data_IF_831361211132
#
_entry.id   IF_831361211132
#
_cell.length_a   1.000
_cell.length_b   1.000
_cell.length_c   1.000
_cell.angle_alpha   90.00
_cell.angle_beta   90.00
_cell.angle_gamma   90.00
#
_symmetry.space_group_name_H-M   'P 1'
#
loop_
_entity.id
_entity.type
_entity.pdbx_description
1 polymer ?
#
# COMPACT_ATOMS: atom_id res chain seq x y z
N UNK A 1 5.69 -79.93 10.53
CA UNK A 1 6.67 -78.45 10.03
C UNK A 1 5.89 -78.12 8.97
N UNK A 2 5.91 -76.56 8.78
CA UNK A 2 5.78 -75.31 9.40
C UNK A 2 4.47 -74.46 9.47
N UNK A 3 4.07 -73.51 10.82
CA UNK A 3 3.81 -72.21 10.74
C UNK A 3 3.14 -71.54 9.55
N UNK A 4 1.43 -70.95 10.10
CA UNK A 4 1.27 -70.29 10.17
C UNK A 4 1.67 -68.96 9.58
N UNK A 5 1.21 -67.98 8.88
CA UNK A 5 1.08 -66.90 9.66
C UNK A 5 0.08 -65.51 8.66
N UNK A 6 -0.94 -65.81 9.45
CA UNK A 6 -2.21 -64.33 9.07
C UNK A 6 -2.01 -62.76 8.90
N UNK A 7 -2.15 -62.04 7.94
CA UNK A 7 -1.41 -60.70 7.97
C UNK A 7 -2.54 -59.95 7.71
N UNK A 8 -2.73 -59.40 8.50
CA UNK A 8 -4.23 -58.21 8.92
C UNK A 8 -3.83 -56.92 8.49
N UNK A 9 -4.19 -56.59 7.34
CA UNK A 9 -3.95 -55.12 7.04
C UNK A 9 -4.63 -53.91 7.76
N UNK A 10 -4.34 -52.94 8.79
CA UNK A 10 -4.75 -52.07 9.55
C UNK A 10 -4.61 -50.54 8.24
N UNK A 11 -5.76 -50.53 7.67
CA UNK A 11 -5.55 -49.38 7.19
C UNK A 11 -5.96 -47.72 7.67
N UNK A 12 -4.43 -47.21 8.24
CA UNK A 12 -4.73 -45.89 8.70
C UNK A 12 -4.99 -44.91 8.10
N UNK A 13 -6.20 -44.70 8.17
CA UNK A 13 -6.75 -43.09 7.81
C UNK A 13 -6.24 -41.83 8.16
N UNK A 14 -5.55 -41.53 7.84
CA UNK A 14 -4.82 -39.86 8.59
C UNK A 14 -5.75 -39.03 7.98
N UNK A 15 -6.33 -38.24 8.62
CA UNK A 15 -6.89 -37.33 8.42
C UNK A 15 -6.22 -36.50 8.56
N UNK A 16 -5.51 -35.62 7.49
CA UNK A 16 -4.85 -34.60 7.91
C UNK A 16 -5.84 -33.43 7.99
N UNK A 17 -5.67 -32.90 8.74
CA UNK A 17 -6.53 -31.93 9.47
C UNK A 17 -5.69 -30.37 8.87
N UNK A 18 -6.61 -30.01 7.57
CA UNK A 18 -5.74 -28.55 6.82
C UNK A 18 -6.29 -27.81 7.88
N UNK A 19 -5.05 -27.71 8.97
CA UNK A 19 -5.41 -26.21 9.34
C UNK A 19 -5.44 -24.67 8.76
N UNK A 20 -6.25 -23.96 9.01
CA UNK A 20 -6.39 -22.53 8.73
C UNK A 20 -5.65 -21.95 8.78
N UNK A 21 -4.69 -21.28 8.99
CA UNK A 21 -3.82 -20.06 9.65
C UNK A 21 -4.50 -19.44 9.05
N UNK A 22 -5.06 -18.59 10.39
CA UNK A 22 -5.69 -17.47 10.55
C UNK A 22 -4.11 -16.53 10.33
N UNK A 23 -4.19 -15.83 8.98
CA UNK A 23 -3.23 -14.58 8.87
C UNK A 23 -3.64 -13.69 9.61
N UNK A 24 -2.16 -13.56 10.43
CA UNK A 24 -2.38 -12.71 11.79
C UNK A 24 -1.93 -11.37 10.97
N UNK A 25 -2.79 -9.98 12.47
CA UNK A 25 -3.02 -8.65 11.94
C UNK A 25 -1.09 -8.18 11.66
N UNK A 26 -0.53 -7.41 10.77
CA UNK A 26 0.61 -6.70 11.24
C UNK A 26 0.67 -5.99 11.91
N UNK A 27 2.15 -6.26 12.69
CA UNK A 27 2.45 -4.95 13.41
C UNK A 27 2.76 -3.76 12.96
N UNK A 28 2.59 -2.68 12.87
CA UNK A 28 2.87 -1.89 11.76
C UNK A 28 3.95 -0.85 12.94
N UNK A 29 4.69 -0.57 11.73
CA UNK A 29 5.84 0.21 12.33
C UNK A 29 5.58 1.87 12.51
N UNK A 30 6.00 2.26 13.54
CA UNK A 30 5.50 3.73 13.55
C UNK A 30 6.46 4.56 12.61
N UNK A 31 5.87 5.64 12.81
CA UNK A 31 6.71 6.42 12.15
C UNK A 31 7.17 6.55 10.50
N UNK A 32 6.03 5.40 9.80
CA UNK A 32 6.01 5.01 8.47
C UNK A 32 5.07 5.68 7.57
N UNK A 33 3.45 6.40 8.04
CA UNK A 33 2.77 6.87 7.52
C UNK A 33 2.27 8.70 7.96
N UNK A 34 2.63 9.66 7.24
CA UNK A 34 2.12 10.43 7.64
C UNK A 34 0.98 11.34 6.53
N UNK A 35 0.39 12.77 7.26
CA UNK A 35 0.15 13.51 6.78
C UNK A 35 1.02 14.47 6.17
N UNK A 36 1.00 14.84 4.67
CA UNK A 36 1.78 15.12 4.12
C UNK A 36 1.23 17.11 4.03
N UNK A 37 2.16 17.83 4.16
CA UNK A 37 1.98 19.22 3.70
C UNK A 37 3.29 19.52 2.35
N UNK A 38 2.47 19.99 1.06
CA UNK A 38 3.02 20.62 0.18
C UNK A 38 3.75 21.75 -0.18
N UNK A 39 4.79 21.91 -0.26
CA UNK A 39 5.14 23.63 0.06
C UNK A 39 5.30 24.06 -1.25
N UNK A 40 4.33 25.01 -2.30
CA UNK A 40 4.67 25.95 -3.05
C UNK A 40 5.78 26.99 -3.07
N UNK A 41 6.09 27.90 -3.66
CA UNK A 41 6.80 29.45 -3.38
C UNK A 41 5.77 30.35 -3.04
N UNK A 42 4.62 30.34 -3.27
CA UNK A 42 3.34 30.90 -3.22
C UNK A 42 2.78 30.07 -1.89
N UNK A 43 2.43 29.15 -1.82
CA UNK A 43 0.97 28.32 -0.99
C UNK A 43 1.55 27.11 -0.04
N UNK A 44 0.86 26.74 0.57
CA UNK A 44 0.97 25.58 1.69
C UNK A 44 -0.18 24.99 1.28
N UNK A 45 -0.14 23.86 0.92
CA UNK A 45 -1.62 23.02 1.05
C UNK A 45 -1.04 21.47 1.99
N UNK A 46 -2.75 20.68 2.25
CA UNK A 46 -2.33 19.55 3.26
C UNK A 46 -3.29 18.57 2.35
N UNK A 47 -3.03 17.38 1.90
CA UNK A 47 -4.15 16.34 1.58
C UNK A 47 -3.29 15.12 1.46
N UNK A 48 -4.70 14.04 1.92
CA UNK A 48 -4.54 13.04 1.84
C UNK A 48 -3.49 12.05 3.06
N UNK A 49 -2.80 10.98 2.80
CA UNK A 49 -2.09 10.56 3.45
C UNK A 49 -0.24 9.99 2.28
N UNK A 50 1.01 10.02 2.85
CA UNK A 50 1.62 9.42 2.88
C UNK A 50 2.64 8.47 3.09
N UNK A 51 3.53 7.66 2.76
CA UNK A 51 4.29 6.49 3.46
C UNK A 51 5.58 6.46 3.13
N UNK A 52 6.55 6.32 4.09
CA UNK A 52 8.23 6.14 3.97
C UNK A 52 8.17 4.63 3.06
N UNK A 53 8.65 4.92 2.19
CA UNK A 53 8.74 3.34 0.92
C UNK A 53 10.16 3.19 1.05
N UNK A 54 10.51 1.75 0.93
CA UNK A 54 12.04 1.53 0.01
C UNK A 54 11.82 0.18 -0.76
N UNK A 55 12.65 -0.27 -1.56
CA UNK A 55 12.99 -2.05 -2.32
C UNK A 55 13.21 -2.11 -1.12
N UNK A 56 13.17 -3.46 -1.32
CA UNK A 56 14.18 -4.67 0.08
C UNK A 56 15.75 -4.65 0.13
N UNK A 57 15.93 -4.54 -1.02
CA UNK A 57 17.81 -4.29 -1.17
C UNK A 57 18.27 -2.79 -1.28
N UNK A 58 17.54 -1.93 -0.85
CA UNK A 58 17.84 -0.53 -1.02
C UNK A 58 18.20 0.26 0.43
N UNK A 59 18.80 0.67 0.49
CA UNK A 59 19.10 1.99 1.55
C UNK A 59 18.17 3.33 1.40
N UNK A 60 17.86 3.72 0.05
CA UNK A 60 17.21 5.15 -0.72
C UNK A 60 15.86 4.59 -0.60
N UNK A 61 15.36 6.01 0.47
CA UNK A 61 13.73 5.85 1.00
C UNK A 61 13.18 6.74 0.06
N UNK A 62 11.66 6.96 -0.02
CA UNK A 62 10.90 7.74 -0.51
C UNK A 62 9.65 7.93 0.39
N UNK A 63 9.32 9.25 0.33
CA UNK A 63 7.79 9.52 0.33
C UNK A 63 7.30 9.30 -0.53
N UNK A 64 6.23 8.51 -0.49
CA UNK A 64 5.23 8.11 -1.35
C UNK A 64 3.84 8.59 -1.00
N UNK A 65 3.20 9.03 -2.66
CA UNK A 65 1.86 9.34 -2.23
C UNK A 65 1.13 9.09 -3.45
N UNK A 66 -0.18 10.18 -3.62
CA UNK A 66 -1.00 10.34 -4.87
C UNK A 66 -1.05 11.02 -5.53
N UNK A 67 -0.74 11.04 -6.54
CA UNK A 67 -0.23 12.49 -8.33
C UNK A 67 -1.86 13.11 -8.31
N UNK A 68 -2.81 12.16 -7.55
CA UNK A 68 -4.21 12.82 -8.17
C UNK A 68 -4.03 14.04 -6.76
N UNK A 69 -3.49 13.86 -5.66
CA UNK A 69 -3.09 14.92 -4.51
C UNK A 69 -2.30 16.51 -4.81
N UNK A 70 -2.29 16.36 -6.36
CA UNK A 70 -1.94 17.46 -6.62
C UNK A 70 -2.71 18.33 -7.76
N UNK A 71 -3.97 18.14 -7.46
CA UNK A 71 -4.93 18.92 -8.02
C UNK A 71 -6.50 18.62 -7.41
N UNK A 72 -7.41 18.02 -8.24
CA UNK A 72 -9.07 18.22 -7.37
C UNK A 72 -8.70 18.15 -6.22
N UNK A 73 -8.34 16.53 -6.29
CA UNK A 73 -8.45 15.58 -5.23
C UNK A 73 -8.20 16.26 -3.70
N UNK A 74 -7.04 16.91 -4.09
CA UNK A 74 -6.72 18.40 -2.81
C UNK A 74 -7.21 19.74 -2.57
N UNK A 75 -8.35 19.69 -3.13
CA UNK A 75 -9.42 21.39 -3.46
C UNK A 75 -8.34 22.28 -4.55
N UNK A 76 -7.33 21.77 -5.20
CA UNK A 76 -6.81 22.84 -6.52
C UNK A 76 -7.71 22.88 -8.03
N UNK A 77 -7.77 23.84 -8.20
CA UNK A 77 -7.95 24.23 -9.59
C UNK A 77 -7.67 23.29 -10.70
N UNK A 78 -6.78 22.93 -10.81
CA UNK A 78 -6.20 22.10 -12.17
C UNK A 78 -4.83 20.89 -11.68
N UNK A 79 -5.12 19.81 -12.22
CA UNK A 79 -4.31 18.95 -11.66
C UNK A 79 -2.74 18.72 -12.70
N UNK A 80 -1.85 19.07 -11.83
CA UNK A 80 -0.95 19.69 -12.22
C UNK A 80 -0.05 18.31 -12.75
N UNK A 81 0.98 18.76 -13.76
CA UNK A 81 1.45 17.24 -14.53
C UNK A 81 2.58 16.88 -13.65
N UNK A 82 3.73 15.90 -14.05
CA UNK A 82 4.46 15.15 -13.15
C UNK A 82 5.58 16.67 -13.07
N UNK A 83 5.88 17.33 -14.49
CA UNK A 83 6.85 18.76 -14.65
C UNK A 83 6.42 20.38 -13.59
N UNK A 84 4.65 20.38 -13.92
CA UNK A 84 4.39 20.80 -12.79
C UNK A 84 4.88 20.84 -11.29
N UNK A 85 4.62 19.30 -11.21
CA UNK A 85 5.14 18.99 -9.48
C UNK A 85 6.51 19.25 -9.77
N UNK A 86 7.51 18.47 -10.47
CA UNK A 86 8.92 19.18 -10.24
C UNK A 86 9.05 20.54 -10.31
N UNK A 87 8.68 21.42 -10.96
CA UNK A 87 8.95 22.79 -10.65
C UNK A 87 8.57 23.93 -9.79
N UNK A 88 7.19 23.38 -9.30
CA UNK A 88 6.01 24.10 -8.71
C UNK A 88 6.74 23.37 -7.15
N UNK A 89 6.74 22.54 -6.63
CA UNK A 89 7.16 21.59 -5.47
C UNK A 89 8.24 21.79 -4.65
N UNK A 90 8.62 22.75 -3.76
CA UNK A 90 9.41 23.21 -3.29
C UNK A 90 10.16 22.01 -2.46
N UNK A 91 9.15 21.54 -1.50
CA UNK A 91 9.18 19.92 -0.79
C UNK A 91 8.16 19.80 -0.24
N UNK A 92 8.34 18.46 -0.07
CA UNK A 92 6.85 17.58 0.39
C UNK A 92 7.46 17.85 1.99
N UNK A 93 6.80 18.00 3.25
CA UNK A 93 6.84 17.84 4.66
C UNK A 93 5.88 16.65 4.87
N UNK A 94 6.56 15.35 6.00
CA UNK A 94 5.38 14.59 6.13
C UNK A 94 5.16 14.89 7.91
N UNK A 95 4.16 14.83 8.42
CA UNK A 95 4.47 15.26 9.92
C UNK A 95 3.66 13.62 10.58
N UNK A 96 4.63 12.71 11.33
CA UNK A 96 3.94 11.15 11.39
C UNK A 96 2.47 11.02 12.04
N UNK A 97 1.80 10.19 11.62
CA UNK A 97 0.33 10.04 12.24
C UNK A 97 0.62 9.62 13.69
N UNK A 98 1.66 8.58 13.55
CA UNK A 98 1.96 8.18 15.36
C UNK A 98 2.80 9.23 16.01
N UNK A 99 3.32 9.57 15.87
CA UNK A 99 4.67 10.38 16.47
C UNK A 99 4.42 11.94 15.96
N UNK A 100 3.52 13.47 16.46
CA UNK A 100 3.39 14.32 15.73
C UNK A 100 4.95 15.34 15.83
N UNK A 101 6.03 14.98 16.52
CA UNK A 101 7.37 15.20 17.03
C UNK A 101 8.52 14.60 15.78
N UNK A 102 8.04 13.36 15.09
CA UNK A 102 8.80 12.99 14.05
C UNK A 102 7.88 13.68 12.30
N UNK A 103 9.29 14.03 12.13
CA UNK A 103 8.79 15.22 10.93
C UNK A 103 9.70 14.57 9.94
N UNK A 104 9.32 14.20 8.33
CA UNK A 104 10.01 14.05 7.42
C UNK A 104 9.79 15.31 6.58
N UNK A 105 11.00 15.73 5.68
CA UNK A 105 11.46 16.70 4.58
C UNK A 105 12.07 16.10 3.45
N UNK A 106 11.13 16.03 2.14
CA UNK A 106 11.98 15.43 0.93
C UNK A 106 11.54 16.61 -0.19
N UNK A 107 13.34 17.10 -0.07
CA UNK A 107 12.74 18.23 -1.14
C UNK A 107 12.86 18.05 -2.31
N UNK A 108 13.38 16.60 -2.97
CA UNK A 108 14.10 15.70 -4.44
C UNK A 108 12.35 15.02 -4.84
N UNK A 109 11.56 16.06 -5.86
CA UNK A 109 10.77 15.16 -6.65
C UNK A 109 11.17 14.08 -7.55
N UNK A 110 11.10 12.61 -7.59
CA UNK A 110 11.22 12.36 -8.52
C UNK A 110 9.88 12.39 -9.74
N UNK A 111 10.25 12.77 -11.25
CA UNK A 111 9.99 13.12 -12.14
C UNK A 111 9.40 11.29 -12.86
N UNK A 112 8.19 11.54 -13.17
CA UNK A 112 7.43 10.46 -14.00
C UNK A 112 6.36 11.06 -14.77
N UNK A 113 6.81 11.31 -16.06
CA UNK A 113 6.34 11.78 -17.30
C UNK A 113 4.77 11.68 -17.15
N UNK A 114 4.47 9.59 -17.26
CA UNK A 114 3.47 9.38 -17.44
C UNK A 114 2.48 9.12 -16.51
N UNK A 115 3.00 10.20 -15.34
CA UNK A 115 2.39 10.32 -13.66
C UNK A 115 0.81 10.50 -13.92
N UNK A 116 -0.12 10.15 -13.59
CA UNK A 116 -1.57 10.99 -13.72
C UNK A 116 -2.80 10.02 -12.70
N UNK A 117 -3.66 10.95 -12.45
CA UNK A 117 -4.92 10.59 -11.31
C UNK A 117 -5.14 9.20 -11.95
N UNK A 118 -5.81 8.04 -11.08
CA UNK A 118 -6.43 6.93 -11.22
C UNK A 118 -7.71 7.19 -11.83
N UNK A 119 -8.38 6.83 -13.37
CA UNK A 119 -9.21 6.83 -14.11
C UNK A 119 -8.97 5.54 -14.75
N UNK A 120 -10.27 5.41 -15.59
CA UNK A 120 -10.77 3.99 -16.09
C UNK A 120 -9.62 2.78 -17.00
N UNK A 121 -8.43 3.02 -17.01
CA UNK A 121 -7.06 2.89 -17.91
C UNK A 121 -6.70 2.04 -15.81
N UNK A 122 -7.09 2.77 -14.91
CA UNK A 122 -6.10 2.06 -13.75
C UNK A 122 -5.47 2.63 -12.80
N UNK A 123 -5.28 2.82 -11.93
CA UNK A 123 -4.17 3.15 -10.70
C UNK A 123 -2.75 3.52 -10.76
N UNK A 124 -2.03 2.42 -11.71
CA UNK A 124 -0.61 2.26 -11.81
C UNK A 124 0.36 3.54 -12.19
N UNK A 125 -0.62 4.77 -12.39
CA UNK A 125 -0.11 5.75 -12.53
C UNK A 125 -0.01 6.79 -11.93
N UNK A 126 -0.80 6.13 -10.89
CA UNK A 126 -1.30 7.96 -9.69
C UNK A 126 -0.07 7.55 -8.80
N UNK A 127 0.72 8.20 -8.82
CA UNK A 127 2.05 8.23 -7.84
C UNK A 127 2.49 9.38 -8.07
N UNK A 128 3.04 9.91 -7.17
CA UNK A 128 4.19 10.93 -6.75
C UNK A 128 4.95 10.73 -5.55
N UNK A 129 6.24 10.83 -5.68
CA UNK A 129 7.32 10.35 -5.05
C UNK A 129 8.41 11.37 -4.91
N UNK A 130 9.05 11.52 -3.45
CA UNK A 130 9.87 12.38 -2.96
C UNK A 130 11.02 11.74 -2.45
N UNK A 131 12.29 11.89 -2.62
CA UNK A 131 13.47 11.23 -2.25
C UNK A 131 13.59 11.86 -0.85
N UNK A 132 13.74 10.64 -0.08
CA UNK A 132 13.98 11.46 1.62
C UNK A 132 15.78 11.15 1.56
N UNK A 133 16.46 11.98 2.65
CA UNK A 133 17.52 11.49 2.88
C UNK A 133 18.31 10.88 3.56
N UNK A 134 19.33 10.24 3.25
CA UNK A 134 19.62 8.50 3.25
C UNK A 134 20.28 8.52 4.67
N UNK A 135 19.94 9.42 5.67
CA UNK A 135 20.35 9.77 6.78
C UNK A 135 19.04 9.56 7.49
N UNK A 136 18.11 8.69 7.47
CA UNK A 136 16.71 9.36 8.50
C UNK A 136 16.26 8.02 9.15
N UNK A 137 17.14 7.38 9.04
CA UNK A 137 17.40 5.59 9.98
C UNK A 137 16.88 5.01 9.32
N UNK A 138 16.64 3.73 9.50
CA UNK A 138 15.81 2.21 9.05
C UNK A 138 14.59 2.08 9.08
N UNK A 139 14.22 3.15 9.07
CA UNK A 139 12.43 2.94 9.53
C UNK A 139 11.23 3.20 8.61
N UNK A 140 11.53 2.41 7.19
CA UNK A 140 10.34 2.37 5.85
C UNK A 140 9.78 1.14 5.84
N UNK A 141 8.49 1.32 4.90
CA UNK A 141 7.79 0.11 4.76
C UNK A 141 8.51 -0.46 3.69
N UNK A 142 9.17 -2.10 3.67
CA UNK A 142 9.39 -2.39 2.33
C UNK A 142 7.96 -2.73 1.61
N UNK A 143 8.76 -2.59 -0.33
CA UNK A 143 7.24 -3.25 -0.95
C UNK A 143 7.79 -4.55 -1.30
N UNK A 144 6.34 -4.96 -1.44
CA UNK A 144 6.24 -6.21 -1.93
C UNK A 144 6.43 -6.83 -3.23
N UNK A 145 7.51 -7.72 -3.78
CA UNK A 145 7.82 -8.05 -4.72
C UNK A 145 6.76 -9.04 -5.39
N UNK A 146 5.79 -9.69 -4.39
CA UNK A 146 5.15 -10.89 -4.59
C UNK A 146 4.36 -10.34 -5.26
N UNK A 147 3.63 -11.29 -6.39
CA UNK A 147 2.53 -10.85 -6.94
C UNK A 147 0.59 -11.18 -6.09
N UNK A 148 0.46 -10.48 -5.13
CA UNK A 148 -0.55 -10.86 -4.32
C UNK A 148 -2.13 -11.57 -4.97
N UNK A 149 -2.45 -11.97 -4.17
CA UNK A 149 -3.56 -13.12 -4.68
C UNK A 149 -5.31 -12.67 -4.30
N UNK A 150 -6.42 -12.73 -5.34
CA UNK A 150 -7.80 -12.34 -4.95
C UNK A 150 -7.89 -13.47 -3.94
N UNK A 151 -8.78 -13.01 -3.21
CA UNK A 151 -9.04 -13.27 -1.46
C UNK A 151 -7.86 -13.33 -0.07
N UNK A 152 -6.91 -12.89 -0.49
CA UNK A 152 -5.49 -12.77 0.48
C UNK A 152 -5.99 -11.74 1.19
N UNK A 153 -5.83 -11.37 2.48
CA UNK A 153 -6.41 -10.55 3.83
C UNK A 153 -5.04 -9.87 3.66
N UNK A 154 -5.49 -8.68 3.47
CA UNK A 154 -4.84 -7.36 3.91
C UNK A 154 -5.42 -6.24 5.01
N UNK A 155 -4.47 -5.37 4.98
CA UNK A 155 -4.79 -4.10 6.09
C UNK A 155 -4.52 -2.73 5.57
N UNK A 156 -5.64 -1.77 5.52
CA UNK A 156 -5.16 -0.30 5.42
C UNK A 156 -4.78 0.03 6.37
N UNK A 157 -3.03 1.18 6.50
CA UNK A 157 -3.46 1.32 7.76
C UNK A 157 -2.87 3.05 7.39
N UNK A 158 -4.05 3.43 8.15
CA UNK A 158 -4.77 4.77 8.35
C UNK A 158 -4.68 5.60 9.31
N UNK A 159 -5.11 6.84 9.16
CA UNK A 159 -5.11 7.97 10.27
C UNK A 159 -6.71 8.37 9.99
N UNK A 160 -7.23 7.75 11.25
CA UNK A 160 -8.80 7.96 10.55
C UNK A 160 -8.90 9.35 10.82
N UNK A 161 -10.44 10.05 9.68
CA UNK A 161 -10.46 11.17 9.71
C UNK A 161 -11.18 12.22 10.91
N UNK A 162 -10.22 13.21 11.13
CA UNK A 162 -11.03 14.42 12.30
C UNK A 162 -10.68 13.16 13.93
N UNK A 163 -9.65 12.37 13.68
CA UNK A 163 -9.19 11.89 14.93
C UNK A 163 -7.63 12.21 15.18
N UNK A 164 -6.97 11.97 16.39
CA UNK A 164 -5.68 11.32 16.80
C UNK A 164 -5.59 9.30 16.31
N UNK A 165 -6.51 8.72 16.19
CA UNK A 165 -6.15 7.57 16.14
C UNK A 165 -5.51 6.72 14.76
N UNK A 166 -4.58 6.16 15.10
CA UNK A 166 -3.98 5.36 13.57
C UNK A 166 -4.56 3.99 13.86
N UNK A 167 -4.89 3.37 12.81
CA UNK A 167 -5.48 1.39 12.78
C UNK A 167 -5.47 1.27 11.71
N UNK A 168 -5.22 0.12 11.58
CA UNK A 168 -5.62 -1.29 10.88
C UNK A 168 -6.77 -1.47 10.59
N UNK A 169 -7.41 -0.83 8.92
CA UNK A 169 -8.56 -1.31 8.58
C UNK A 169 -8.48 -3.19 7.43
N UNK A 170 -8.89 -3.93 8.33
CA UNK A 170 -8.97 -5.27 7.46
C UNK A 170 -9.59 -5.17 6.44
N UNK A 171 -9.45 -6.25 5.41
CA UNK A 171 -9.87 -5.87 3.74
C UNK A 171 -9.32 -7.52 3.20
N UNK A 172 -10.15 -7.88 2.28
CA UNK A 172 -9.99 -8.45 1.15
C UNK A 172 -9.26 -8.11 -0.05
N UNK A 173 -8.46 -9.18 -0.74
CA UNK A 173 -8.55 -9.01 -2.01
C UNK A 173 -9.35 -9.30 -2.88
N UNK A 174 -10.38 -8.69 -3.64
CA UNK A 174 -11.32 -9.00 -4.34
C UNK A 174 -10.96 -9.21 -6.23
N UNK A 175 -9.83 -8.63 -6.62
CA UNK A 175 -9.38 -8.12 -7.96
C UNK A 175 -8.30 -8.05 -7.77
N UNK A 176 -7.25 -8.26 -8.86
CA UNK A 176 -6.22 -7.88 -9.08
C UNK A 176 -5.88 -7.64 -10.69
N UNK A 177 -4.83 -6.58 -10.98
CA UNK A 177 -4.13 -6.86 -12.16
C UNK A 177 -3.18 -5.74 -12.12
N UNK A 178 -2.09 -5.84 -13.01
CA UNK A 178 -0.93 -4.91 -13.55
C UNK A 178 -1.54 -3.51 -13.31
N UNK A 179 -2.56 -2.76 -13.31
CA UNK A 179 -3.15 -1.58 -13.35
C UNK A 179 -3.61 -1.49 -12.30
N UNK A 180 -4.36 -1.92 -11.37
CA UNK A 180 -4.98 -1.75 -10.36
C UNK A 180 -5.41 -2.97 -9.14
N UNK A 181 -5.48 -2.47 -7.91
CA UNK A 181 -6.18 -3.72 -6.90
C UNK A 181 -7.34 -3.23 -6.40
N UNK A 182 -8.00 -4.00 -6.71
CA UNK A 182 -9.73 -4.15 -5.73
C UNK A 182 -9.87 -4.57 -3.92
N UNK A 183 -9.78 -4.17 -3.30
CA UNK A 183 -10.36 -5.04 -1.84
C UNK A 183 -11.72 -4.55 -1.53
N UNK A 184 -12.38 -5.57 -0.90
CA UNK A 184 -13.44 -5.25 0.07
C UNK A 184 -12.88 -5.08 1.50
N UNK A 185 -13.23 -4.11 2.17
CA UNK A 185 -13.45 -3.87 3.62
C UNK A 185 -14.20 -4.38 4.48
N UNK A 186 -13.30 -5.10 5.29
CA UNK A 186 -14.39 -6.00 6.46
C UNK A 186 -15.19 -4.92 7.51
N UNK A 187 -14.70 -3.58 7.57
CA UNK A 187 -15.68 -2.72 8.24
C UNK A 187 -16.51 -1.62 7.12
N UNK A 188 -17.54 -2.02 6.88
CA UNK A 188 -18.59 -1.51 5.34
C UNK A 188 -18.87 -0.31 6.22
N UNK A 189 -18.51 0.54 7.28
CA UNK A 189 -18.89 1.95 7.85
C UNK A 189 -17.98 3.12 7.88
N UNK A 190 -16.92 2.38 7.85
CA UNK A 190 -15.36 2.99 7.95
C UNK A 190 -15.51 4.52 7.22
N UNK A 191 -15.31 5.31 8.00
CA UNK A 191 -14.85 7.14 6.99
C UNK A 191 -13.57 6.69 6.80
N UNK A 192 -13.69 6.79 5.55
CA UNK A 192 -11.70 6.86 5.09
C UNK A 192 -11.41 8.38 4.16
N UNK A 193 -12.13 9.41 4.54
CA UNK A 193 -12.12 10.50 4.20
C UNK A 193 -10.33 10.84 4.41
N UNK A 194 -10.02 11.18 3.42
CA UNK A 194 -8.60 11.73 3.05
C UNK A 194 -7.45 10.84 3.51
N UNK A 195 -7.83 9.66 3.17
CA UNK A 195 -6.88 8.45 3.44
C UNK A 195 -6.20 7.96 1.86
N UNK A 196 -6.74 8.44 0.64
CA UNK A 196 -5.62 8.89 -0.60
C UNK A 196 -4.29 8.76 -0.18
N UNK A 197 -3.36 7.87 -0.38
CA UNK A 197 -2.07 7.63 -0.22
C UNK A 197 -1.64 6.54 0.56
N UNK A 198 -2.22 6.09 1.62
CA UNK A 198 -2.34 5.59 2.83
C UNK A 198 -1.65 3.88 2.03
N UNK A 199 -1.01 3.24 2.65
CA UNK A 199 -0.11 1.70 2.38
C UNK A 199 -1.34 0.79 2.88
N UNK A 200 -1.78 -0.14 1.87
CA UNK A 200 -1.82 -1.27 1.77
C UNK A 200 -0.95 -2.60 2.07
N UNK A 201 -1.29 -2.93 3.59
CA UNK A 201 -0.41 -4.33 3.90
C UNK A 201 -0.39 -5.39 3.77
N UNK A 202 0.27 -6.15 3.43
CA UNK A 202 0.55 -7.94 3.70
C UNK A 202 0.31 -8.23 5.28
N UNK A 203 -0.05 -9.28 5.58
CA UNK A 203 -0.08 -10.00 6.93
C UNK A 203 1.96 -10.18 7.17
N UNK A 204 2.43 -9.84 6.54
CA UNK A 204 4.37 -9.75 6.81
C UNK A 204 4.73 -8.09 7.18
N UNK A 205 3.35 -7.41 6.62
CA UNK A 205 3.78 -5.98 6.60
C UNK A 205 4.64 -5.15 5.62
N UNK A 206 4.45 -6.20 5.01
CA UNK A 206 5.19 -5.22 3.48
C UNK A 206 4.02 -4.59 2.76
N UNK A 207 4.33 -3.73 1.81
CA UNK A 207 3.34 -2.58 0.91
C UNK A 207 3.08 -3.95 -0.32
N UNK A 208 1.28 -4.10 -0.49
CA UNK A 208 1.17 -4.63 -1.71
C UNK A 208 0.14 -3.58 -2.24
N UNK A 209 0.06 -2.09 -1.57
CA UNK A 209 -0.69 -1.11 -2.56
C UNK A 209 -0.45 -0.29 -2.58
N UNK A 210 -1.03 1.23 -2.41
CA UNK A 210 -1.44 2.19 -2.35
C UNK A 210 -2.75 2.63 -2.68
N UNK A 211 -3.40 2.66 -1.68
CA UNK A 211 -4.95 3.27 -1.30
C UNK A 211 -5.44 4.71 -2.32
N UNK A 212 -6.49 4.76 -2.89
CA UNK A 212 -6.52 5.59 -3.50
C UNK A 212 -7.77 6.49 -3.56
N UNK A 213 -8.68 5.22 -3.21
CA UNK A 213 -10.21 5.64 -2.95
C UNK A 213 -11.04 4.82 -2.48
N UNK A 214 -12.38 4.67 -2.56
CA UNK A 214 -13.77 3.80 -2.59
C UNK A 214 -14.77 4.22 -3.42
N UNK A 215 -15.47 2.84 -3.84
CA UNK A 215 -16.51 2.78 -4.45
C UNK A 215 -17.25 2.03 -3.98
N UNK A 216 -18.57 2.58 -4.18
CA UNK A 216 -19.78 1.50 -4.11
C UNK A 216 -20.50 0.42 -4.99
N UNK A 217 -20.50 -0.82 -4.75
CA UNK A 217 -20.81 -1.84 -5.79
C UNK A 217 -22.56 -1.60 -5.76
N UNK A 218 -23.02 -2.30 -6.87
CA UNK A 218 -24.27 -1.96 -7.35
C UNK A 218 -25.21 -2.72 -6.10
N UNK A 219 -24.72 -3.86 -5.08
CA UNK A 219 -25.36 -4.35 -4.00
C UNK A 219 -24.88 -3.35 -2.80
N UNK A 220 -24.25 -2.50 -2.73
CA UNK A 220 -24.45 -1.32 -1.59
C UNK A 220 -23.39 -2.02 -0.93
N UNK A 221 -22.18 -2.72 -1.09
CA UNK A 221 -20.52 -3.12 -0.29
C UNK A 221 -20.12 -2.14 -0.95
N UNK A 222 -19.13 -1.85 0.39
CA UNK A 222 -17.85 -0.38 -0.41
C UNK A 222 -16.59 -1.51 -0.69
N UNK A 223 -15.95 -0.85 -1.77
CA UNK A 223 -14.57 -1.72 -2.08
C UNK A 223 -13.78 -0.25 -1.80
N UNK A 224 -12.75 -0.40 -1.68
CA UNK A 224 -11.17 0.88 -1.79
C UNK A 224 -10.53 -0.19 -3.47
N UNK A 225 -10.11 1.03 -4.06
CA UNK A 225 -8.85 0.72 -4.96
C UNK A 225 -8.02 1.02 -4.59
N UNK A 226 -6.56 0.50 -5.16
CA UNK A 226 -5.25 0.64 -4.73
C UNK A 226 -4.24 0.53 -5.95
N UNK A 227 -3.42 2.05 -5.82
CA UNK A 227 -1.87 1.41 -6.84
C UNK A 227 -1.34 0.52 -6.54
N UNK A 228 -1.06 -0.40 -7.72
CA UNK A 228 0.01 -1.84 -7.05
C UNK A 228 1.46 -1.36 -6.56
N UNK A 229 1.58 -2.36 -5.77
CA UNK A 229 3.12 -1.91 -5.14
C UNK A 229 4.18 -2.29 -6.30
N UNK A 230 3.87 -3.45 -7.42
CA UNK A 230 4.81 -3.23 -8.34
C UNK A 230 4.55 -1.93 -9.55
N UNK A 231 3.92 -1.74 -9.65
CA UNK A 231 3.80 -0.05 -10.19
C UNK A 231 4.91 0.95 -9.17
N UNK A 232 4.80 0.58 -7.99
CA UNK A 232 6.08 1.69 -7.47
C UNK A 232 7.35 1.48 -7.12
N UNK A 233 7.22 -0.03 -7.38
CA UNK A 233 8.49 -0.51 -7.43
C UNK A 233 9.32 -0.32 -8.60
N UNK A 234 8.51 -0.67 -10.21
CA UNK A 234 9.01 -0.27 -11.32
C UNK A 234 9.46 1.82 -11.35
N UNK A 235 8.80 2.37 -10.66
CA UNK A 235 9.70 3.60 -10.49
C UNK A 235 10.61 3.86 -9.14
N UNK A 236 10.76 2.92 -8.26
CA UNK A 236 11.92 3.13 -7.35
C UNK A 236 13.19 2.15 -7.82
N UNK A 237 12.97 1.15 -8.52
CA UNK A 237 14.10 0.03 -9.08
C UNK A 237 13.41 -0.21 -10.21
N UNK A 238 13.73 0.57 -11.72
CA UNK A 238 13.11 -0.32 -12.64
C UNK A 238 13.49 -1.51 -13.15
N UNK A 239 14.97 -1.82 -12.20
CA UNK A 239 15.51 -3.82 -12.83
C UNK A 239 14.83 -4.67 -12.06
N UNK A 240 13.98 -3.82 -11.23
CA UNK A 240 13.11 -4.82 -10.28
C UNK A 240 12.37 -5.72 -10.99
N UNK A 241 12.23 -7.56 -10.85
CA UNK A 241 11.50 -8.50 -11.34
C UNK A 241 10.73 -8.70 -10.48
N UNK A 242 9.60 -8.99 -10.63
CA UNK A 242 8.06 -9.71 -10.17
C UNK A 242 8.43 -10.82 -9.31
N UNK A 243 8.47 -10.74 -8.56
CA UNK A 243 8.15 -12.78 -8.07
C UNK A 243 7.12 -13.18 -7.81
N UNK A 244 6.89 -14.52 -8.20
CA UNK A 244 5.60 -15.23 -7.98
C UNK A 244 5.21 -15.34 -6.50
N UNK A 245 3.85 -15.38 -6.69
CA UNK A 245 3.37 -15.15 -4.64
C UNK A 245 4.03 -15.87 -4.07
N UNK A 246 4.43 -15.72 -2.48
CA UNK A 246 4.76 -16.90 -1.41
C UNK A 246 3.18 -17.05 -0.59
N UNK A 247 2.67 -16.14 -1.02
CA UNK A 247 0.99 -16.32 0.03
C UNK A 247 0.32 -17.55 -1.49
N UNK A 248 0.41 -18.88 -0.99
CA UNK A 248 -0.51 -19.93 -0.82
C UNK A 248 0.06 -20.47 -2.78
N UNK A 249 0.96 -21.32 -2.91
CA UNK A 249 1.50 -22.86 -3.34
C UNK A 249 0.71 -23.77 -2.94
N UNK A 250 -0.42 -23.60 -2.27
CA UNK A 250 -0.95 -24.86 -2.11
C UNK A 250 -2.61 -25.80 -2.96
N UNK A 251 -1.90 -26.36 -3.86
CA UNK A 251 -3.55 -26.91 -4.45
C UNK A 251 -4.84 -27.37 -3.88
#
# INVERSE_FOLDING_TARGET
MKTSHKFWGWLWCGLVAAGLVASAQPVPLPNVIFRPTFLTPDLAYSAGMAFRARPENSEQQYLVTAHSLFGPAADLDVQMSSADIERMIVAAVGVSCTDPRSVVMARRYLPLPDARRADEKGSDKDIAMFELPARLGERALVLDQSVPVPGDKVWLYVKYAGTSRVGLEPAKLAWISDHEIRYLLENQTVDLRGTTGAPLLSAEGTVVGMHMGIFTSGAGRKFGYACPAAALLAVMDPSAKKLPSVLKDKP
#
